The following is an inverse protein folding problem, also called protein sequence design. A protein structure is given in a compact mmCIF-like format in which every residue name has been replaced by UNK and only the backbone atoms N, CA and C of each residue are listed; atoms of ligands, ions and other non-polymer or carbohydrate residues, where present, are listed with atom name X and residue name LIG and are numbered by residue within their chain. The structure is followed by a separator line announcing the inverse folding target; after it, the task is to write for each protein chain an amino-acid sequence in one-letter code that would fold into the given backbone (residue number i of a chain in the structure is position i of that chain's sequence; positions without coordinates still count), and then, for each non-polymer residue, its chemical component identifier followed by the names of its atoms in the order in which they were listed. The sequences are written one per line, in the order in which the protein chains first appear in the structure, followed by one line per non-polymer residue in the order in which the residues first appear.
data_IF_474010001431
#
_entry.id   IF_474010001431
#
_cell.length_a   1.000
_cell.length_b   1.000
_cell.length_c   1.000
_cell.angle_alpha   90.00
_cell.angle_beta   90.00
_cell.angle_gamma   90.00
#
_symmetry.space_group_name_H-M   'P 1'
#
loop_
_entity.id
_entity.type
_entity.pdbx_description
1 polymer ?
#
# COMPACT_ATOMS: atom_id res chain seq x y z
N UNK A 1 0.62 -6.71 -8.89
CA UNK A 1 1.57 -5.92 -8.73
C UNK A 1 2.47 -5.22 -9.68
N UNK A 2 2.43 -6.02 -10.83
CA UNK A 2 2.88 -5.12 -12.26
C UNK A 2 2.02 -3.87 -12.84
N UNK A 3 1.02 -3.74 -12.17
CA UNK A 3 0.13 -2.99 -12.56
C UNK A 3 0.43 -1.71 -12.10
N UNK A 4 1.32 -1.88 -11.38
CA UNK A 4 1.67 -0.71 -10.37
C UNK A 4 2.67 0.18 -10.66
N UNK A 5 3.36 -0.41 -10.80
CA UNK A 5 4.80 -0.14 -11.54
C UNK A 5 4.60 0.26 -13.20
N UNK A 6 3.62 -0.11 -14.01
CA UNK A 6 2.72 0.06 -15.49
C UNK A 6 2.24 1.56 -15.13
N UNK A 7 1.41 2.43 -14.15
CA UNK A 7 0.80 3.00 -13.83
C UNK A 7 1.21 4.22 -13.39
N UNK A 8 2.52 3.56 -12.72
CA UNK A 8 3.38 4.81 -11.69
C UNK A 8 4.13 5.62 -13.02
N UNK A 9 4.75 4.81 -14.14
CA UNK A 9 5.66 5.03 -14.72
C UNK A 9 4.82 5.74 -15.82
N UNK A 10 3.70 5.59 -16.20
CA UNK A 10 2.90 6.27 -17.24
C UNK A 10 2.77 7.66 -16.80
N UNK A 11 2.41 7.88 -14.98
CA UNK A 11 2.38 9.40 -14.76
C UNK A 11 2.97 9.88 -14.80
N UNK A 12 4.65 9.41 -14.49
CA UNK A 12 5.92 10.05 -14.09
C UNK A 12 6.13 10.41 -15.41
N UNK A 13 5.92 9.61 -16.66
CA UNK A 13 5.96 10.30 -18.26
C UNK A 13 4.89 11.23 -18.49
N UNK A 14 3.92 11.46 -17.78
CA UNK A 14 3.10 12.79 -18.46
C UNK A 14 2.18 11.78 -19.32
N UNK A 15 2.24 10.82 -19.42
CA UNK A 15 1.17 9.81 -20.38
C UNK A 15 -0.43 9.68 -19.87
N UNK A 16 -0.14 9.91 -18.18
CA UNK A 16 -1.34 9.58 -17.61
C UNK A 16 -1.59 10.66 -16.45
N UNK A 17 -2.66 11.30 -16.21
CA UNK A 17 -2.82 11.99 -15.04
C UNK A 17 -2.68 11.33 -13.68
N UNK A 18 -2.47 12.10 -12.57
CA UNK A 18 -2.46 11.32 -11.33
C UNK A 18 -3.61 10.75 -11.02
N UNK A 19 -3.29 9.92 -10.56
CA UNK A 19 -4.73 8.46 -10.42
C UNK A 19 -4.39 7.82 -8.99
N UNK A 20 -5.54 7.57 -8.49
CA UNK A 20 -6.09 6.38 -7.43
C UNK A 20 -6.79 5.70 -8.14
N UNK A 21 -5.80 4.52 -7.31
CA UNK A 21 -6.61 3.19 -7.64
C UNK A 21 -7.51 2.37 -6.41
N UNK A 22 -8.50 2.28 -6.44
CA UNK A 22 -9.45 1.25 -5.50
C UNK A 22 -9.48 -0.24 -6.04
N UNK A 23 -9.03 -1.48 -4.97
CA UNK A 23 -9.07 -2.48 -5.91
C UNK A 23 -9.05 -3.67 -4.61
N UNK A 24 -9.57 -4.63 -4.55
CA UNK A 24 -9.37 -5.89 -3.86
C UNK A 24 -8.36 -7.32 -4.17
N UNK A 25 -8.23 -7.49 -3.27
CA UNK A 25 -7.40 -9.01 -3.66
C UNK A 25 -8.42 -10.51 -3.82
N UNK A 26 -7.88 -10.85 -5.04
CA UNK A 26 -8.76 -12.21 -5.23
C UNK A 26 -8.03 -13.62 -4.85
N UNK A 27 -7.54 -14.13 -4.13
CA UNK A 27 -6.26 -14.57 -3.62
C UNK A 27 -5.66 -14.03 -2.17
N UNK A 28 -5.01 -15.37 -1.39
CA UNK A 28 -4.35 -14.94 -0.46
C UNK A 28 -3.01 -14.93 -0.29
N UNK A 29 -2.29 -13.37 -0.38
CA UNK A 29 -1.35 -13.10 -0.68
C UNK A 29 -0.20 -12.55 0.71
N UNK A 30 0.62 -12.73 0.89
CA UNK A 30 1.91 -12.37 1.78
C UNK A 30 2.42 -11.72 0.52
N UNK A 31 2.54 -9.97 0.98
CA UNK A 31 3.55 -9.33 0.25
C UNK A 31 4.15 -8.28 0.60
N UNK A 32 5.60 -8.98 0.12
CA UNK A 32 6.94 -8.45 0.72
C UNK A 32 7.70 -7.15 0.21
N UNK A 33 8.15 -6.30 0.65
CA UNK A 33 8.31 -5.04 0.59
C UNK A 33 10.14 -5.34 -0.56
N UNK A 34 10.28 -4.74 -1.23
CA UNK A 34 11.28 -4.32 -2.27
C UNK A 34 13.13 -5.11 -2.25
N UNK A 35 12.84 -4.89 -0.91
CA UNK A 35 14.58 -4.95 -0.01
C UNK A 35 14.47 -6.03 0.88
N UNK A 36 13.26 -6.76 1.19
CA UNK A 36 13.46 -8.23 1.69
C UNK A 36 13.95 -9.27 1.69
N UNK A 37 14.13 -10.32 2.40
CA UNK A 37 14.59 -11.62 2.08
C UNK A 37 13.80 -12.69 1.86
N UNK A 38 12.69 -13.50 1.09
CA UNK A 38 11.70 -14.04 1.28
C UNK A 38 11.81 -15.21 2.42
N UNK A 39 13.32 -15.51 2.61
CA UNK A 39 13.96 -17.07 3.63
C UNK A 39 13.47 -16.17 4.88
N UNK A 40 13.30 -14.98 5.14
CA UNK A 40 13.45 -13.92 7.01
C UNK A 40 12.34 -13.91 7.03
N UNK A 41 11.26 -13.74 5.78
CA UNK A 41 10.37 -13.13 6.40
C UNK A 41 9.09 -13.90 6.46
N UNK A 42 9.20 -15.02 5.25
CA UNK A 42 8.06 -15.67 5.17
C UNK A 42 8.62 -17.60 5.08
N UNK A 43 8.02 -18.13 6.20
CA UNK A 43 7.96 -19.63 6.14
C UNK A 43 6.86 -20.13 5.10
N UNK A 44 8.27 -20.79 4.08
CA UNK A 44 7.04 -20.73 2.63
C UNK A 44 6.48 -22.24 2.57
N UNK A 45 6.54 -23.07 3.73
CA UNK A 45 5.97 -24.05 4.21
C UNK A 45 4.24 -24.06 4.74
N UNK A 46 4.30 -23.27 5.73
CA UNK A 46 3.30 -22.81 6.54
C UNK A 46 2.21 -22.13 5.39
N UNK A 47 3.24 -20.76 4.27
CA UNK A 47 2.46 -19.95 3.49
C UNK A 47 2.14 -20.73 2.37
N UNK A 48 1.90 -22.14 2.10
CA UNK A 48 1.83 -22.94 0.52
C UNK A 48 0.42 -23.41 1.74
N UNK A 49 0.72 -23.96 2.71
CA UNK A 49 -0.34 -24.62 3.86
C UNK A 49 -1.35 -24.33 3.67
N UNK A 50 -1.74 -22.70 4.25
CA UNK A 50 -2.73 -21.74 3.97
C UNK A 50 -2.89 -21.32 3.21
N UNK A 51 -2.36 -21.58 1.84
CA UNK A 51 -2.86 -21.26 0.52
C UNK A 51 -2.83 -19.57 0.32
N UNK A 52 -1.98 -19.19 0.85
CA UNK A 52 -0.99 -17.86 0.45
C UNK A 52 -0.05 -18.05 -0.33
N UNK A 53 -0.37 -16.93 -1.55
CA UNK A 53 1.27 -16.52 -2.75
C UNK A 53 1.83 -15.98 -2.19
N UNK A 54 3.16 -16.08 -2.59
CA UNK A 54 4.19 -15.05 -1.56
C UNK A 54 4.43 -14.04 -3.57
N UNK A 55 4.29 -12.67 -3.25
CA UNK A 55 4.28 -11.11 -4.01
C UNK A 55 5.61 -10.83 -3.65
N UNK A 56 6.26 -10.03 -4.82
CA UNK A 56 7.19 -8.58 -4.07
C UNK A 56 6.56 -7.29 -4.60
N UNK A 57 6.60 -6.09 -3.93
CA UNK A 57 6.63 -5.40 -4.28
C UNK A 57 7.66 -4.37 -4.57
N UNK A 58 7.59 -3.48 -5.43
CA UNK A 58 8.62 -2.30 -5.87
C UNK A 58 8.52 -1.31 -4.77
N UNK A 59 8.00 -1.09 -4.11
CA UNK A 59 7.90 -0.06 -2.98
C UNK A 59 8.70 -0.86 -2.04
N UNK A 60 9.73 0.02 -0.98
CA UNK A 60 9.75 -0.79 0.43
C UNK A 60 8.74 -0.89 1.69
N UNK A 61 9.48 -0.88 2.81
CA UNK A 61 8.36 -1.21 4.16
C UNK A 61 8.39 -2.59 4.60
N UNK A 62 7.65 -3.08 5.55
CA UNK A 62 7.40 -4.40 5.52
C UNK A 62 6.62 -5.65 5.24
N UNK A 63 6.58 -6.40 5.31
CA UNK A 63 5.75 -8.00 5.01
C UNK A 63 4.16 -7.21 5.32
N UNK A 64 3.20 -7.18 4.12
CA UNK A 64 1.81 -7.32 4.31
C UNK A 64 1.30 -8.72 4.07
N UNK A 65 0.15 -8.96 5.12
CA UNK A 65 -0.63 -10.18 4.70
C UNK A 65 -1.93 -9.57 4.02
N UNK A 66 -2.58 -10.26 3.05
CA UNK A 66 -3.80 -10.04 2.27
C UNK A 66 -4.47 -10.99 2.03
N UNK A 67 -5.80 -10.61 2.71
CA UNK A 67 -6.55 -11.61 2.15
C UNK A 67 -8.55 -11.40 1.40
N UNK A 68 -8.80 -11.66 0.48
CA UNK A 68 -10.03 -10.90 -0.33
C UNK A 68 -10.81 -11.04 1.03
N UNK A 69 -11.63 -9.96 0.42
CA UNK A 69 -12.74 -9.29 1.74
C UNK A 69 -12.21 -8.98 3.20
N UNK A 70 -11.08 -9.20 3.55
CA UNK A 70 -10.69 -8.80 4.62
C UNK A 70 -9.53 -7.34 3.92
N UNK A 71 -9.63 -7.15 2.95
CA UNK A 71 -8.49 -6.17 2.55
C UNK A 71 -9.04 -5.37 1.50
N UNK A 72 -9.00 -3.97 1.51
CA UNK A 72 -9.13 -2.90 0.99
C UNK A 72 -7.53 -2.51 0.41
N UNK A 73 -7.25 -2.52 -0.90
CA UNK A 73 -6.47 -1.47 -1.25
C UNK A 73 -6.27 -0.24 -2.42
N UNK A 74 -5.53 0.23 -1.97
CA UNK A 74 -5.86 1.96 -2.84
C UNK A 74 -3.99 1.70 -3.25
N UNK A 75 -4.21 2.57 -3.82
CA UNK A 75 -2.66 2.55 -4.49
C UNK A 75 -2.83 3.78 -5.52
N UNK A 76 -1.88 5.19 -5.03
CA UNK A 76 -1.64 6.61 -5.29
C UNK A 76 -0.54 7.01 -6.63
N UNK A 77 -0.67 7.05 -7.55
CA UNK A 77 0.52 7.28 -8.57
C UNK A 77 0.14 8.89 -8.94
N UNK A 78 1.38 9.69 -8.21
CA UNK A 78 1.33 11.00 -8.40
C UNK A 78 2.80 11.44 -8.94
N UNK A 79 2.63 13.00 -9.70
CA UNK A 79 3.78 13.04 -9.66
C UNK A 79 4.70 13.92 -8.66
N UNK A 80 6.29 13.61 -8.52
CA UNK A 80 6.31 14.54 -7.69
C UNK A 80 6.48 15.76 -7.00
N UNK A 81 5.99 16.72 -8.12
CA UNK A 81 5.21 18.02 -8.16
C UNK A 81 4.48 17.58 -6.65
N UNK A 82 3.50 17.14 -6.42
CA UNK A 82 2.50 16.83 -5.35
C UNK A 82 3.10 16.89 -4.14
N UNK A 83 4.06 16.52 -3.92
CA UNK A 83 4.86 16.73 -2.80
C UNK A 83 6.07 17.44 -2.50
N UNK A 84 6.28 18.26 -3.84
CA UNK A 84 7.40 18.98 -3.63
C UNK A 84 7.58 20.17 -2.47
N UNK A 85 9.03 20.45 -1.62
CA UNK A 85 8.87 20.96 -0.51
C UNK A 85 8.49 20.43 0.63
N UNK A 86 7.91 19.32 0.57
CA UNK A 86 7.51 18.13 1.90
C UNK A 86 8.50 17.03 2.10
N UNK A 87 9.06 17.39 3.25
CA UNK A 87 9.96 16.40 3.53
C UNK A 87 9.32 14.31 3.55
N UNK A 88 9.88 13.70 3.20
CA UNK A 88 9.80 12.11 2.73
C UNK A 88 8.69 11.98 4.39
N UNK A 89 8.95 11.81 5.47
CA UNK A 89 8.31 11.58 6.43
C UNK A 89 6.65 12.38 6.42
N UNK A 90 6.81 13.42 6.53
CA UNK A 90 5.28 14.23 6.44
C UNK A 90 4.57 14.40 5.07
N UNK A 91 5.37 13.65 4.06
CA UNK A 91 4.56 13.43 2.52
C UNK A 91 3.62 12.08 2.91
N UNK A 92 4.07 11.28 3.53
CA UNK A 92 3.02 9.94 3.97
C UNK A 92 1.86 10.80 4.94
N UNK A 93 1.61 11.44 5.57
CA UNK A 93 0.70 12.35 6.39
C UNK A 93 -0.02 12.80 5.23
N UNK A 94 0.52 13.55 4.40
CA UNK A 94 0.07 14.58 3.92
C UNK A 94 -0.90 13.35 2.63
N UNK A 95 -0.52 12.50 2.25
CA UNK A 95 -1.46 11.45 0.68
C UNK A 95 -2.13 10.47 2.04
N UNK A 96 -1.95 10.25 3.36
CA UNK A 96 -3.26 9.49 4.07
C UNK A 96 -4.28 10.09 4.56
N UNK A 97 -4.36 11.18 4.80
CA UNK A 97 -4.77 12.44 5.27
C UNK A 97 -6.16 12.42 4.81
N UNK A 98 -6.77 11.98 3.62
CA UNK A 98 -7.64 11.93 2.93
C UNK A 98 -8.41 10.54 3.33
N UNK A 99 -7.59 9.72 3.59
CA UNK A 99 -8.06 8.06 3.74
C UNK A 99 -8.73 7.80 5.38
N UNK A 100 -8.15 8.97 6.18
CA UNK A 100 -8.17 9.04 7.17
C UNK A 100 -9.63 9.73 7.57
N UNK A 101 -10.02 11.04 6.99
CA UNK A 101 -11.23 11.77 6.65
C UNK A 101 -12.20 11.18 6.14
N UNK A 102 -11.91 10.24 5.51
CA UNK A 102 -13.05 9.21 4.70
C UNK A 102 -13.09 8.53 6.05
N UNK A 103 -12.94 7.19 6.56
CA UNK A 103 -12.85 6.59 7.49
C UNK A 103 -13.72 7.48 8.73
N UNK A 104 -13.19 7.99 8.91
CA UNK A 104 -14.21 8.78 10.12
C UNK A 104 -15.09 9.34 9.69
N UNK A 105 -15.40 10.20 8.77
CA UNK A 105 -16.86 10.33 8.66
C UNK A 105 -17.82 9.08 7.78
N UNK A 106 -17.42 7.75 7.57
CA UNK A 106 -17.86 6.88 7.61
C UNK A 106 -18.12 6.17 8.92
N UNK A 107 -18.15 7.08 10.39
CA UNK A 107 -18.29 6.88 11.24
C UNK A 107 -16.86 5.36 11.76
N UNK A 108 -16.17 5.37 11.17
CA UNK A 108 -14.42 4.56 11.99
C UNK A 108 -13.82 4.99 11.75
N UNK A 109 -13.38 5.16 13.43
CA UNK A 109 -12.61 5.71 14.15
C UNK A 109 -11.08 5.53 13.70
N UNK A 110 -10.73 6.39 12.81
CA UNK A 110 -9.08 6.67 12.28
C UNK A 110 -8.27 7.05 12.73
N UNK A 111 -7.00 7.28 12.37
CA UNK A 111 -6.11 7.99 13.36
C UNK A 111 -4.68 7.67 12.40
N UNK A 112 -3.81 9.30 12.56
CA UNK A 112 -2.67 8.97 11.38
C UNK A 112 -1.44 8.46 12.72
N UNK A 113 -0.83 7.39 12.50
CA UNK A 113 0.51 6.96 13.14
C UNK A 113 1.62 6.92 12.39
N UNK A 114 2.48 7.82 13.16
CA UNK A 114 4.14 7.68 12.07
C UNK A 114 4.56 6.21 11.73
N UNK A 115 5.33 5.99 10.96
CA UNK A 115 5.93 6.94 9.98
C UNK A 115 4.52 6.96 8.26
N UNK A 116 3.77 5.96 8.75
CA UNK A 116 3.03 5.20 7.66
C UNK A 116 1.40 4.61 7.64
N UNK A 117 1.57 4.72 8.76
CA UNK A 117 -0.11 3.37 9.53
C UNK A 117 -1.10 4.34 9.52
N UNK A 118 -2.36 4.10 9.43
CA UNK A 118 -3.76 4.28 9.73
C UNK A 118 -3.84 3.70 10.56
N UNK A 119 -4.42 3.94 11.98
CA UNK A 119 -4.80 3.16 12.77
C UNK A 119 -6.46 3.20 13.42
N UNK A 120 -7.31 2.57 13.98
CA UNK A 120 -8.11 2.59 14.79
C UNK A 120 -8.01 2.09 15.88
N UNK A 121 -8.71 3.18 17.14
CA UNK A 121 -9.01 2.13 18.30
C UNK A 121 -9.24 1.33 18.73
N UNK A 122 -8.82 0.48 19.20
CA UNK A 122 -9.18 -0.95 19.96
C UNK A 122 -10.56 -1.18 20.69
#
# INVERSE_FOLDING_TARGET
MAVDEVLLGQVIAGRRPPTMRLWGWIERALVIGSHQSVRNEVDLAEARRYGFVVTRRMSGGGTMLCEPDRTITYSLYLPDSMVAGVSFRKSYALLDQWAVAAFNEMGVPASYREINDIVSPR
#
